data_IF_072639277328
#
_entry.id   IF_072639277328
#
_cell.length_a   1.000
_cell.length_b   1.000
_cell.length_c   1.000
_cell.angle_alpha   90.00
_cell.angle_beta   90.00
_cell.angle_gamma   90.00
#
_symmetry.space_group_name_H-M   'P 1'
#
loop_
_entity.id
_entity.type
_entity.pdbx_description
1 polymer ?
#
# COMPACT_ATOMS: atom_id res chain seq x y z
N UNK A 1 -14.57 -11.62 48.33
CA UNK A 1 -14.25 -12.80 47.48
C UNK A 1 -15.48 -13.81 47.23
N UNK A 2 -15.58 -13.29 45.72
CA UNK A 2 -16.66 -14.55 44.98
C UNK A 2 -15.90 -15.03 44.16
N UNK A 3 -15.88 -16.13 43.87
CA UNK A 3 -15.05 -17.31 43.00
C UNK A 3 -17.03 -17.45 42.24
N UNK A 4 -16.74 -17.67 41.19
CA UNK A 4 -17.80 -17.77 40.14
C UNK A 4 -17.14 -18.50 39.32
N UNK A 5 -16.54 -19.91 38.61
CA UNK A 5 -16.34 -20.84 37.40
C UNK A 5 -17.47 -21.30 37.41
N UNK A 6 -17.10 -21.06 35.67
CA UNK A 6 -18.45 -21.41 34.75
C UNK A 6 -17.73 -21.52 33.15
N UNK A 7 -17.28 -22.57 33.24
CA UNK A 7 -17.47 -24.11 32.23
C UNK A 7 -17.28 -23.44 31.10
N UNK A 8 -16.06 -24.01 30.05
CA UNK A 8 -15.72 -24.32 28.75
C UNK A 8 -16.52 -25.19 27.75
N UNK A 9 -17.39 -24.62 27.17
CA UNK A 9 -18.09 -25.03 26.18
C UNK A 9 -17.65 -25.22 24.37
N UNK A 10 -16.32 -25.61 24.10
CA UNK A 10 -16.06 -26.14 22.91
C UNK A 10 -16.80 -26.56 22.07
N UNK A 11 -17.32 -25.51 20.96
CA UNK A 11 -18.11 -26.50 19.83
C UNK A 11 -17.28 -26.21 18.45
N UNK A 12 -16.20 -26.35 18.27
CA UNK A 12 -15.70 -26.48 16.99
C UNK A 12 -16.41 -27.19 15.77
N UNK A 13 -17.31 -26.80 15.26
CA UNK A 13 -18.02 -27.57 13.77
C UNK A 13 -16.90 -27.14 12.67
N UNK A 14 -15.99 -28.47 12.37
CA UNK A 14 -15.00 -28.23 11.30
C UNK A 14 -15.56 -28.97 10.12
N UNK A 15 -16.05 -27.71 9.09
CA UNK A 15 -16.77 -28.27 7.85
C UNK A 15 -15.68 -28.58 6.90
N UNK A 16 -16.02 -29.54 6.73
CA UNK A 16 -14.39 -30.03 5.17
C UNK A 16 -14.20 -29.72 4.01
N UNK A 17 -12.96 -29.50 3.41
CA UNK A 17 -12.86 -29.22 2.23
C UNK A 17 -13.40 -29.72 1.43
N UNK A 18 -13.98 -29.55 -0.08
CA UNK A 18 -13.78 -30.20 -1.29
C UNK A 18 -13.46 -29.67 -2.44
N UNK A 19 -12.29 -30.72 -2.65
CA UNK A 19 -11.42 -30.01 -3.97
C UNK A 19 -11.92 -30.65 -4.81
N UNK A 20 -12.26 -29.64 -6.43
CA UNK A 20 -12.58 -30.46 -7.09
C UNK A 20 -11.51 -29.92 -8.44
N UNK A 21 -10.50 -31.13 -8.75
CA UNK A 21 -9.60 -30.90 -9.79
C UNK A 21 -10.11 -31.21 -11.34
N UNK A 22 -10.16 -30.48 -12.14
CA UNK A 22 -10.12 -31.06 -13.70
C UNK A 22 -8.79 -31.01 -14.50
N UNK A 23 -8.81 -32.29 -14.73
CA UNK A 23 -7.71 -32.64 -15.49
C UNK A 23 -7.64 -31.65 -16.92
N UNK A 24 -6.51 -31.18 -17.34
CA UNK A 24 -6.34 -30.74 -18.84
C UNK A 24 -4.78 -31.25 -19.31
N UNK A 25 -4.80 -31.47 -20.61
CA UNK A 25 -3.52 -31.72 -21.23
C UNK A 25 -2.95 -30.97 -22.40
N UNK A 26 -1.83 -30.41 -22.69
CA UNK A 26 -1.42 -29.98 -24.28
C UNK A 26 -1.28 -28.73 -24.32
N UNK A 27 -0.14 -27.96 -24.72
CA UNK A 27 1.08 -28.67 -25.36
C UNK A 27 1.21 -28.30 -26.66
N UNK A 28 2.12 -27.35 -27.12
CA UNK A 28 2.03 -26.62 -28.42
C UNK A 28 3.37 -25.82 -28.51
N UNK A 29 4.67 -25.85 -29.12
CA UNK A 29 5.82 -25.26 -29.34
C UNK A 29 5.39 -24.31 -30.78
N UNK A 30 6.19 -23.60 -30.81
CA UNK A 30 6.81 -22.72 -32.24
C UNK A 30 6.71 -21.36 -31.33
N UNK A 31 8.66 -20.81 -31.75
CA UNK A 31 9.23 -20.94 -33.05
C UNK A 31 9.71 -19.89 -33.90
N UNK A 32 10.99 -19.40 -33.47
CA UNK A 32 11.47 -18.42 -34.33
C UNK A 32 11.01 -16.69 -33.89
N UNK A 33 11.54 -15.94 -34.19
CA UNK A 33 13.03 -15.56 -35.17
C UNK A 33 13.66 -14.05 -34.51
N UNK A 34 14.68 -14.35 -34.43
CA UNK A 34 15.68 -12.91 -34.02
C UNK A 34 15.45 -12.46 -35.37
N UNK A 35 15.67 -11.27 -35.96
CA UNK A 35 15.67 -9.95 -36.97
C UNK A 35 15.88 -9.15 -36.42
N UNK A 36 16.69 -8.59 -35.80
CA UNK A 36 17.38 -7.17 -36.12
C UNK A 36 17.00 -6.24 -37.54
N UNK A 37 16.80 -5.25 -37.62
CA UNK A 37 16.87 -3.98 -38.27
C UNK A 37 16.85 -2.81 -37.99
N UNK A 38 17.84 -2.50 -38.94
CA UNK A 38 18.41 -1.37 -38.20
C UNK A 38 17.70 -0.09 -38.91
N UNK A 39 17.99 0.92 -38.29
CA UNK A 39 17.65 2.76 -38.50
C UNK A 39 16.38 2.67 -39.52
N UNK A 40 15.49 3.76 -38.77
CA UNK A 40 15.20 5.20 -39.28
C UNK A 40 15.34 5.85 -38.61
N UNK A 41 16.60 6.75 -38.83
CA UNK A 41 16.76 8.41 -38.08
C UNK A 41 15.97 9.01 -38.59
N UNK A 42 15.16 9.90 -37.20
CA UNK A 42 14.05 11.19 -37.56
C UNK A 42 14.68 11.68 -36.53
N UNK A 43 15.61 12.59 -36.59
CA UNK A 43 15.97 14.06 -35.95
C UNK A 43 15.07 14.97 -35.88
N UNK A 44 14.47 15.02 -34.19
CA UNK A 44 14.34 16.45 -33.52
C UNK A 44 15.50 16.53 -32.41
N UNK A 45 15.64 17.93 -32.44
CA UNK A 45 16.63 18.02 -31.43
C UNK A 45 16.07 18.34 -29.89
N UNK A 46 16.89 18.13 -28.35
CA UNK A 46 16.87 18.75 -27.33
C UNK A 46 17.35 18.26 -26.50
N UNK A 47 18.54 18.10 -25.93
CA UNK A 47 19.38 17.43 -24.97
C UNK A 47 18.87 17.45 -23.65
N UNK A 48 18.84 16.73 -22.75
CA UNK A 48 19.92 16.09 -22.14
C UNK A 48 19.68 16.73 -20.70
N UNK A 49 19.71 15.79 -19.37
CA UNK A 49 20.59 14.82 -19.14
C UNK A 49 19.79 13.86 -18.72
N UNK A 50 19.90 12.65 -19.66
CA UNK A 50 19.37 11.53 -19.20
C UNK A 50 20.45 10.54 -18.77
N UNK A 51 21.08 10.12 -17.14
CA UNK A 51 21.70 9.24 -16.76
C UNK A 51 20.69 8.07 -16.56
N UNK A 52 20.48 6.87 -17.61
CA UNK A 52 19.95 5.76 -17.22
C UNK A 52 21.21 4.68 -16.70
N UNK A 53 20.77 3.91 -15.29
CA UNK A 53 20.67 3.00 -14.96
C UNK A 53 20.13 2.65 -14.26
N UNK A 54 18.91 1.20 -14.73
CA UNK A 54 18.86 0.18 -15.41
C UNK A 54 17.80 -0.24 -14.98
N UNK A 55 16.77 -0.65 -16.00
CA UNK A 55 15.36 -1.39 -15.07
C UNK A 55 14.44 -1.44 -15.95
N UNK A 56 14.73 -2.90 -16.83
CA UNK A 56 13.49 -3.14 -17.64
C UNK A 56 12.45 -3.31 -16.72
N UNK A 57 11.38 -3.03 -16.52
CA UNK A 57 10.16 -2.66 -15.99
C UNK A 57 9.01 -1.88 -16.80
N UNK A 58 8.40 -2.43 -17.49
CA UNK A 58 7.07 -1.61 -18.66
C UNK A 58 6.20 -1.57 -17.69
N UNK A 59 6.36 -0.61 -17.33
CA UNK A 59 5.54 0.25 -16.02
C UNK A 59 3.89 1.24 -16.45
N UNK A 60 2.92 0.63 -16.11
CA UNK A 60 2.11 1.40 -16.67
C UNK A 60 2.12 2.43 -16.24
N UNK A 61 1.86 3.99 -17.12
CA UNK A 61 1.60 5.34 -16.79
C UNK A 61 1.84 5.25 -15.40
N UNK A 62 3.17 5.65 -15.14
CA UNK A 62 4.02 6.56 -14.05
C UNK A 62 2.66 7.82 -13.22
N UNK A 63 1.58 7.23 -12.17
CA UNK A 63 1.81 8.28 -11.35
C UNK A 63 3.25 8.96 -10.90
N UNK A 64 2.82 10.04 -10.96
CA UNK A 64 4.23 11.00 -10.50
C UNK A 64 4.41 11.39 -8.88
N UNK A 65 4.31 9.88 -8.14
CA UNK A 65 5.29 10.30 -6.76
C UNK A 65 5.92 9.43 -6.51
N UNK A 66 6.93 9.57 -6.39
CA UNK A 66 7.99 8.74 -5.61
C UNK A 66 8.13 8.21 -4.77
N UNK A 67 8.90 7.42 -4.19
CA UNK A 67 9.24 6.87 -2.96
C UNK A 67 9.37 7.81 -1.70
N UNK A 68 9.32 9.05 -1.71
CA UNK A 68 9.36 9.58 -0.78
C UNK A 68 8.79 10.69 0.23
N UNK A 69 8.63 11.34 0.88
CA UNK A 69 7.10 11.64 1.89
C UNK A 69 7.63 13.19 1.42
N UNK A 70 8.13 13.93 0.97
CA UNK A 70 7.66 14.86 0.22
C UNK A 70 6.82 14.78 -0.97
N UNK A 71 7.12 13.42 -1.76
CA UNK A 71 6.14 13.24 -2.83
C UNK A 71 5.02 12.95 -2.55
N UNK A 72 4.85 11.68 -1.95
CA UNK A 72 3.79 11.08 -1.10
C UNK A 72 2.58 12.21 -0.54
N UNK A 73 3.49 13.13 -0.11
CA UNK A 73 2.59 14.17 0.91
C UNK A 73 2.21 14.77 -0.37
N UNK A 74 2.65 15.80 -0.93
CA UNK A 74 2.23 16.61 -2.07
C UNK A 74 0.88 15.73 -3.49
N UNK A 75 1.23 14.75 -3.74
CA UNK A 75 1.02 13.86 -4.55
C UNK A 75 -0.48 13.16 -4.35
N UNK A 76 0.10 12.95 -3.18
CA UNK A 76 -1.02 11.95 -2.47
C UNK A 76 -2.12 11.96 -1.37
N UNK A 77 -0.98 12.01 -0.25
CA UNK A 77 -1.91 12.53 0.93
C UNK A 77 -2.63 13.62 0.58
N UNK A 78 -2.17 14.61 0.05
CA UNK A 78 -2.62 16.21 0.47
C UNK A 78 -4.10 15.93 -0.67
N UNK A 79 -3.73 15.08 -1.91
CA UNK A 79 -5.18 14.45 -2.72
C UNK A 79 -6.03 14.02 -2.12
N UNK A 80 -5.57 12.88 -1.16
CA UNK A 80 -6.65 11.74 -1.30
C UNK A 80 -6.96 11.92 0.42
N UNK A 81 -6.08 12.54 1.25
CA UNK A 81 -6.70 12.22 2.82
C UNK A 81 -6.84 13.36 3.23
N UNK A 82 -5.99 14.57 3.32
CA UNK A 82 -6.46 15.91 3.84
C UNK A 82 -7.53 16.65 2.93
N UNK A 83 -7.67 16.70 1.59
CA UNK A 83 -8.67 16.98 0.80
C UNK A 83 -9.80 17.08 1.59
N UNK A 84 -10.12 15.38 2.01
CA UNK A 84 -11.29 15.49 2.60
C UNK A 84 -11.69 15.72 4.00
N UNK A 85 -10.60 16.64 4.37
CA UNK A 85 -10.39 16.92 5.77
C UNK A 85 -10.72 15.99 6.92
N UNK A 86 -10.78 14.23 6.44
CA UNK A 86 -10.71 13.76 7.41
C UNK A 86 -9.19 13.66 8.55
N UNK A 87 -8.32 13.71 8.01
CA UNK A 87 -6.82 13.59 8.43
C UNK A 87 -6.17 14.87 8.56
N UNK A 88 -6.75 16.09 8.53
CA UNK A 88 -6.08 17.38 8.41
C UNK A 88 -6.70 18.47 9.32
N UNK A 89 -6.44 19.35 9.42
CA UNK A 89 -7.11 20.66 10.01
C UNK A 89 -8.69 20.67 10.17
N UNK A 90 -9.09 20.68 9.08
CA UNK A 90 -10.82 20.34 8.90
C UNK A 90 -11.07 19.23 10.07
N UNK A 91 -10.50 18.20 10.42
CA UNK A 91 -10.80 17.16 10.92
C UNK A 91 -9.72 15.96 10.97
N UNK A 92 -9.46 15.92 12.40
CA UNK A 92 -8.21 14.40 12.73
C UNK A 92 -9.76 13.49 13.29
N UNK A 93 -9.58 12.59 12.43
CA UNK A 93 -10.42 11.06 12.42
C UNK A 93 -9.06 10.70 13.11
N UNK A 94 -9.51 10.08 14.50
CA UNK A 94 -8.49 8.99 15.10
C UNK A 94 -7.61 10.84 16.22
N UNK A 95 -7.48 11.35 15.91
CA UNK A 95 -6.60 12.49 16.54
C UNK A 95 -5.02 12.33 15.39
N UNK A 96 -5.27 11.86 14.53
CA UNK A 96 -4.53 11.99 13.62
C UNK A 96 -4.30 12.83 12.74
N UNK A 97 -3.48 13.69 12.43
CA UNK A 97 -3.31 14.97 11.31
C UNK A 97 -2.22 14.77 10.59
N UNK A 98 -2.11 14.56 8.98
CA UNK A 98 -1.32 14.31 8.02
C UNK A 98 -1.60 15.22 6.87
N UNK A 99 -1.88 16.44 7.90
CA UNK A 99 -0.98 17.69 6.96
C UNK A 99 0.18 17.81 7.05
N UNK A 100 0.96 18.80 5.56
CA UNK A 100 2.28 19.06 4.88
C UNK A 100 3.05 19.56 6.20
N UNK A 101 4.35 18.91 6.72
CA UNK A 101 5.12 19.07 7.51
C UNK A 101 4.49 18.81 8.83
N UNK A 102 3.45 17.70 9.07
CA UNK A 102 2.86 17.02 10.04
C UNK A 102 3.30 15.35 10.66
N UNK A 103 3.00 14.82 9.03
CA UNK A 103 3.17 13.64 8.58
C UNK A 103 3.89 12.71 9.03
N UNK A 104 5.33 12.92 8.72
CA UNK A 104 6.29 12.33 9.44
C UNK A 104 6.43 11.75 10.91
N UNK A 105 6.00 13.26 11.69
CA UNK A 105 5.81 13.00 13.43
C UNK A 105 4.57 11.77 13.64
N UNK A 106 3.65 12.31 13.00
CA UNK A 106 2.48 11.83 13.12
C UNK A 106 1.96 10.33 12.81
N UNK A 107 3.19 9.97 12.03
CA UNK A 107 3.01 8.11 11.82
C UNK A 107 4.38 7.55 11.96
N UNK A 108 5.25 7.79 12.14
CA UNK A 108 6.38 6.92 12.19
C UNK A 108 6.90 6.64 13.43
N UNK A 109 6.53 5.70 14.12
CA UNK A 109 6.65 4.77 14.99
C UNK A 109 5.86 5.50 16.12
N UNK A 110 4.73 5.85 15.34
CA UNK A 110 3.59 6.22 16.04
C UNK A 110 2.50 4.72 16.38
N UNK A 111 1.90 4.40 17.49
CA UNK A 111 1.09 3.57 18.10
C UNK A 111 -0.37 3.83 17.40
N UNK A 112 -1.05 2.53 17.01
CA UNK A 112 -2.24 3.12 16.21
C UNK A 112 -3.43 2.95 16.95
N UNK A 113 -4.25 4.05 17.34
CA UNK A 113 -5.42 4.05 18.49
C UNK A 113 -6.84 3.19 17.87
N UNK A 114 -7.00 3.19 16.69
CA UNK A 114 -7.93 1.90 15.79
C UNK A 114 -8.19 0.94 16.98
N UNK A 115 -9.28 0.33 17.40
CA UNK A 115 -9.31 -0.33 18.63
C UNK A 115 -8.69 -1.95 18.09
N UNK A 116 -9.08 -2.10 16.96
CA UNK A 116 -8.48 -3.47 16.33
C UNK A 116 -7.21 -3.37 16.07
N UNK A 117 -6.31 -2.31 15.64
CA UNK A 117 -4.87 -2.08 15.30
C UNK A 117 -4.11 -2.24 16.81
N UNK A 118 -4.66 -1.25 17.76
CA UNK A 118 -4.18 -1.25 19.10
C UNK A 118 -3.78 -2.60 20.10
N UNK A 119 -5.31 -3.10 19.44
CA UNK A 119 -5.43 -4.64 20.45
C UNK A 119 -4.08 -5.88 20.04
N UNK A 120 -3.98 -5.32 18.44
CA UNK A 120 -2.86 -6.10 17.73
C UNK A 120 -1.15 -5.33 18.16
N UNK A 121 -1.87 -4.28 18.37
CA UNK A 121 -0.24 -3.65 19.46
C UNK A 121 0.57 -2.75 18.01
N UNK A 122 -0.12 -2.68 16.72
CA UNK A 122 0.21 -1.68 15.45
C UNK A 122 0.56 -0.46 15.43
N UNK A 123 1.92 0.01 14.90
CA UNK A 123 2.40 1.35 14.69
C UNK A 123 1.66 1.77 13.23
N UNK A 124 1.46 2.86 12.96
CA UNK A 124 0.92 3.58 12.21
C UNK A 124 2.01 3.45 10.71
N UNK A 125 3.41 3.63 11.14
CA UNK A 125 4.24 3.17 9.80
C UNK A 125 5.34 2.70 10.76
N UNK A 126 5.93 1.36 10.91
CA UNK A 126 7.41 0.38 11.12
C UNK A 126 8.03 0.86 9.65
N UNK A 127 9.37 1.31 9.84
CA UNK A 127 9.81 1.70 9.21
C UNK A 127 10.50 0.28 8.67
N UNK A 128 11.25 0.26 7.62
CA UNK A 128 11.31 -1.08 7.05
C UNK A 128 10.40 -2.15 7.02
N UNK A 129 9.19 -2.23 6.79
CA UNK A 129 7.97 -3.57 6.91
C UNK A 129 6.55 -2.32 6.91
N UNK A 130 6.10 -2.39 5.54
CA UNK A 130 4.93 -1.87 5.09
C UNK A 130 4.13 -2.92 4.94
N UNK A 131 4.20 -4.49 5.22
CA UNK A 131 2.93 -5.30 5.68
C UNK A 131 2.56 -5.20 7.08
N UNK A 132 3.61 -4.98 8.28
CA UNK A 132 3.29 -4.75 9.51
C UNK A 132 2.67 -3.30 9.44
N UNK A 133 2.72 -2.25 8.89
CA UNK A 133 2.67 -0.80 8.99
C UNK A 133 1.40 -0.59 8.71
N UNK A 134 0.09 0.06 9.81
CA UNK A 134 -1.28 -0.05 9.90
C UNK A 134 -1.69 1.31 9.04
N UNK A 135 -0.86 1.98 8.27
CA UNK A 135 -0.97 2.66 7.42
C UNK A 135 -1.14 1.87 5.71
N UNK A 136 -0.66 1.34 5.76
CA UNK A 136 -0.46 0.77 4.47
C UNK A 136 -1.77 -0.57 4.54
N UNK A 137 -1.52 -1.53 5.31
CA UNK A 137 -2.86 -2.32 5.37
C UNK A 137 -4.34 -1.47 5.53
N UNK A 138 -4.39 -0.27 5.78
CA UNK A 138 -5.70 0.58 5.69
C UNK A 138 -6.10 1.16 3.92
N UNK A 139 -5.14 0.65 3.37
CA UNK A 139 -4.57 1.13 1.72
C UNK A 139 -4.98 -0.07 0.94
N UNK A 140 -4.23 -0.92 1.39
CA UNK A 140 -4.06 -1.96 0.44
C UNK A 140 -5.49 -3.03 1.00
N UNK A 141 -5.83 -2.99 2.28
CA UNK A 141 -6.85 -4.58 2.96
C UNK A 141 -6.55 -4.61 4.15
N UNK A 142 -7.65 -4.01 4.87
CA UNK A 142 -7.81 -3.79 6.19
C UNK A 142 -8.46 -5.32 6.18
N UNK A 143 -8.77 -5.71 7.94
CA UNK A 143 -9.04 -7.19 8.20
C UNK A 143 -10.72 -6.13 8.41
N UNK A 144 -11.56 -7.60 8.94
CA UNK A 144 -13.23 -6.69 9.03
C UNK A 144 -12.76 -6.20 10.75
N UNK A 145 -11.86 -6.60 11.37
CA UNK A 145 -11.58 -5.89 13.10
C UNK A 145 -10.55 -4.76 12.82
N UNK A 146 -9.93 -4.30 12.08
CA UNK A 146 -9.52 -3.00 11.60
C UNK A 146 -10.11 -1.98 10.53
N UNK A 147 -11.43 -2.00 10.68
CA UNK A 147 -12.63 -1.38 9.65
C UNK A 147 -12.40 -1.72 8.48
N UNK A 148 -12.96 -0.82 7.22
CA UNK A 148 -12.34 -0.81 6.01
C UNK A 148 -11.05 0.18 5.43
N UNK A 149 -11.11 0.60 4.12
CA UNK A 149 -10.29 0.98 3.68
C UNK A 149 -10.47 2.61 3.69
N UNK A 150 -8.96 3.04 3.92
CA UNK A 150 -9.44 4.30 3.93
C UNK A 150 -8.74 5.24 2.56
N UNK A 151 -9.82 6.44 2.06
CA UNK A 151 -10.92 7.07 2.88
C UNK A 151 -11.92 5.82 3.05
N UNK A 152 -12.81 6.67 4.28
CA UNK A 152 -13.88 5.75 4.67
C UNK A 152 -15.02 5.37 3.34
N UNK A 153 -15.78 4.17 3.36
CA UNK A 153 -16.88 4.06 1.93
C UNK A 153 -16.03 4.08 0.85
N UNK A 154 -14.88 3.82 0.94
CA UNK A 154 -13.90 2.65 -0.59
C UNK A 154 -14.22 1.36 -0.02
N UNK A 155 -14.27 0.55 -1.19
CA UNK A 155 -14.64 -0.70 -1.46
C UNK A 155 -13.52 -1.60 -1.85
N UNK A 156 -12.26 -0.54 -2.13
CA UNK A 156 -11.37 -1.32 -3.28
C UNK A 156 -9.69 -0.51 -2.96
N UNK A 157 -8.70 -1.04 -3.51
CA UNK A 157 -7.06 0.26 -2.65
C UNK A 157 -7.34 1.42 -3.16
N UNK A 158 -6.88 1.90 -2.60
CA UNK A 158 -7.07 3.69 -2.45
C UNK A 158 -5.89 3.50 -4.01
N UNK A 159 -6.71 4.45 -4.88
CA UNK A 159 -5.66 4.94 -6.10
C UNK A 159 -4.84 3.92 -7.35
N UNK A 160 -4.40 4.37 -8.00
CA UNK A 160 -3.46 3.04 -9.18
C UNK A 160 -2.54 2.61 -8.46
N UNK A 161 -1.88 1.25 -8.68
CA UNK A 161 -0.78 0.46 -7.94
C UNK A 161 0.39 1.08 -7.62
N UNK A 162 0.47 1.78 -8.50
CA UNK A 162 1.64 2.95 -8.54
C UNK A 162 2.07 3.71 -7.17
N UNK A 163 0.80 4.56 -6.58
CA UNK A 163 1.24 5.13 -5.46
C UNK A 163 0.93 4.25 -4.14
N UNK A 164 0.13 3.11 -4.40
CA UNK A 164 0.49 2.13 -2.90
C UNK A 164 1.77 1.30 -2.71
N UNK A 165 2.08 1.37 -4.16
CA UNK A 165 3.65 1.09 -4.34
C UNK A 165 4.44 1.89 -4.02
N UNK A 166 4.52 3.13 -4.15
CA UNK A 166 5.04 4.39 -3.94
C UNK A 166 5.55 4.76 -2.28
N UNK A 167 3.99 4.56 -1.77
CA UNK A 167 4.14 4.48 -0.25
C UNK A 167 4.75 3.09 0.63
N UNK A 168 4.23 2.17 0.15
CA UNK A 168 5.05 0.55 0.35
C UNK A 168 6.71 0.65 0.42
N UNK A 169 7.16 1.17 -0.43
CA UNK A 169 8.21 1.18 -0.93
C UNK A 169 9.32 2.67 -0.11
N UNK A 170 8.72 3.28 0.34
CA UNK A 170 8.83 4.45 1.13
C UNK A 170 9.07 4.05 2.49
N UNK A 171 8.29 3.17 3.08
CA UNK A 171 8.37 2.52 4.00
C UNK A 171 8.88 1.11 4.19
N UNK A 172 9.42 0.85 3.28
CA UNK A 172 10.50 -0.62 2.91
C UNK A 172 11.79 0.08 3.01
N UNK A 173 11.64 1.36 2.30
CA UNK A 173 13.15 2.49 2.72
C UNK A 173 13.73 2.84 3.80
N UNK A 174 12.62 2.53 4.96
CA UNK A 174 13.00 3.02 5.57
C UNK A 174 12.47 4.18 6.52
N UNK A 175 10.92 4.68 5.79
CA UNK A 175 10.30 5.67 6.04
C UNK A 175 10.76 7.05 6.51
N UNK A 176 11.85 7.28 5.30
CA UNK A 176 12.74 8.55 6.08
C UNK A 176 11.73 10.08 6.09
N UNK A 177 12.50 10.91 6.42
CA UNK A 177 11.82 12.34 6.54
C UNK A 177 12.29 12.98 5.06
N UNK A 178 11.95 12.62 4.10
CA UNK A 178 12.75 12.97 2.33
C UNK A 178 11.98 13.53 1.62
#
# INVERSE_FOLDING_TARGET
MNKFYQTFSTTFLALALTAYLPLGCGGGDGGGSSTGTTDDVATTTGGDATTTTGGDDTYPASCDVEPTLSSIQANYFNKSCTFSSCHGDGGSLGGLSIDDGESFEALVNVPAVHTGAAQEGKLLVVPGDAESSFLYIKLFGPKPTQGGFMPSGQKEPLGPDCQLRAVRDWINNGALDN
#
